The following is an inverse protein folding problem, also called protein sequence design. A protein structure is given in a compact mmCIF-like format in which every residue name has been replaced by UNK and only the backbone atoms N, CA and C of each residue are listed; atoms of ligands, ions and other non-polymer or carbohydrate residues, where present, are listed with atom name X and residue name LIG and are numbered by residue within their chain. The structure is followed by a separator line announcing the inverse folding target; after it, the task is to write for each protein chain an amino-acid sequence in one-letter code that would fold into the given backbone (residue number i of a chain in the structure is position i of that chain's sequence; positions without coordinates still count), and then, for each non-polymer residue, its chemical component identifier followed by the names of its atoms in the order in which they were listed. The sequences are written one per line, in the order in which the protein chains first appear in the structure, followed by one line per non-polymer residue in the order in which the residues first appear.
data_IF_736424291005
#
_entry.id   IF_736424291005
#
_cell.length_a   1.000
_cell.length_b   1.000
_cell.length_c   1.000
_cell.angle_alpha   90.00
_cell.angle_beta   90.00
_cell.angle_gamma   90.00
#
_symmetry.space_group_name_H-M   'P 1'
#
loop_
_entity.id
_entity.type
_entity.pdbx_description
1 polymer ?
#
# COMPACT_ATOMS: atom_id res chain seq x y z
N UNK A 1 -22.49 0.76 -3.65
CA UNK A 1 -23.88 2.33 -3.20
C UNK A 1 -23.35 2.86 -2.19
N UNK A 2 -23.22 4.06 -2.40
CA UNK A 2 -23.55 5.25 -3.41
C UNK A 2 -22.77 5.81 -3.94
N UNK A 3 -23.67 6.58 -4.73
CA UNK A 3 -22.55 8.59 -5.88
C UNK A 3 -22.57 9.62 -4.41
N UNK A 4 -21.21 9.99 -4.68
CA UNK A 4 -21.18 11.35 -3.91
C UNK A 4 -21.88 12.47 -4.94
N UNK A 5 -23.11 12.86 -5.03
CA UNK A 5 -23.92 13.97 -5.20
C UNK A 5 -23.46 15.72 -4.78
N UNK A 6 -22.72 16.26 -5.64
CA UNK A 6 -22.91 18.15 -5.43
C UNK A 6 -23.90 18.44 -5.07
N UNK A 7 -24.07 19.44 -3.74
CA UNK A 7 -24.66 20.40 -3.99
C UNK A 7 -24.40 21.09 -3.54
N UNK A 8 -24.99 22.82 -4.35
CA UNK A 8 -24.64 24.45 -4.05
C UNK A 8 -25.32 24.58 -3.07
N UNK A 9 -24.42 25.88 -2.17
CA UNK A 9 -25.20 26.41 -0.98
C UNK A 9 -25.89 27.90 -1.30
N UNK A 10 -27.25 27.75 -0.70
CA UNK A 10 -28.14 28.53 -0.20
C UNK A 10 -28.86 28.98 0.85
N UNK A 11 -28.58 29.45 1.51
CA UNK A 11 -29.67 30.49 3.10
C UNK A 11 -28.63 29.63 4.13
N UNK A 12 -28.25 30.31 5.42
CA UNK A 12 -28.66 31.61 5.52
C UNK A 12 -29.46 31.57 7.46
N UNK A 13 -28.55 31.24 8.43
CA UNK A 13 -29.42 31.70 9.36
C UNK A 13 -27.79 31.75 10.21
N UNK A 14 -27.86 32.63 10.90
CA UNK A 14 -26.65 32.86 11.73
C UNK A 14 -26.41 32.47 13.12
N UNK A 15 -25.98 31.59 13.50
CA UNK A 15 -26.23 30.62 15.07
C UNK A 15 -24.75 31.51 15.33
N UNK A 16 -24.41 32.04 16.56
CA UNK A 16 -23.40 32.63 16.99
C UNK A 16 -22.67 31.60 17.42
N UNK A 17 -21.53 30.82 17.17
CA UNK A 17 -20.57 30.03 17.78
C UNK A 17 -19.91 30.65 19.11
N UNK A 18 -20.29 30.30 20.44
CA UNK A 18 -19.62 30.53 21.22
C UNK A 18 -18.27 29.79 21.60
N UNK A 19 -17.43 30.73 21.78
CA UNK A 19 -15.80 30.20 22.02
C UNK A 19 -15.65 29.60 23.61
N UNK A 20 -15.85 28.40 22.95
CA UNK A 20 -14.83 27.37 24.06
C UNK A 20 -13.45 27.45 23.95
N UNK A 21 -12.63 28.33 24.94
CA UNK A 21 -11.07 27.96 25.13
C UNK A 21 -10.80 26.71 25.36
N UNK A 22 -10.69 25.92 24.50
CA UNK A 22 -9.95 24.37 25.04
C UNK A 22 -8.32 24.72 24.94
N UNK A 23 -8.08 24.25 26.29
CA UNK A 23 -6.58 24.59 26.57
C UNK A 23 -5.98 23.67 25.71
N UNK A 24 -5.33 24.17 25.29
CA UNK A 24 -3.96 23.78 24.78
C UNK A 24 -2.76 22.24 24.99
N UNK A 25 -3.42 21.32 25.42
CA UNK A 25 -2.63 19.84 26.02
C UNK A 25 -2.22 19.17 24.63
N UNK A 26 -0.60 19.72 24.62
CA UNK A 26 -0.43 18.26 23.73
C UNK A 26 -0.83 17.06 23.57
N UNK A 27 -1.53 16.63 23.06
CA UNK A 27 -1.38 15.28 22.36
C UNK A 27 0.06 14.41 21.92
N UNK A 28 0.48 14.29 22.80
CA UNK A 28 1.86 13.49 22.64
C UNK A 28 1.02 12.02 22.71
N UNK A 29 1.24 11.20 21.87
CA UNK A 29 0.33 10.03 21.44
C UNK A 29 2.29 9.49 21.86
N UNK A 30 1.89 9.04 23.34
CA UNK A 30 2.93 8.35 24.11
C UNK A 30 2.96 6.78 23.69
N UNK A 31 4.12 6.53 22.63
CA UNK A 31 4.74 5.31 22.09
C UNK A 31 5.07 4.19 23.13
N UNK A 32 5.23 4.44 24.57
CA UNK A 32 5.23 3.68 25.75
C UNK A 32 3.62 3.23 25.83
N UNK A 33 3.80 1.88 25.51
CA UNK A 33 3.35 0.80 25.81
C UNK A 33 3.20 -0.87 25.16
N UNK A 34 3.44 -0.58 23.74
CA UNK A 34 3.52 -1.99 23.05
C UNK A 34 4.67 -2.55 23.88
N UNK A 35 4.12 -3.59 24.94
CA UNK A 35 5.43 -4.41 25.45
C UNK A 35 5.33 -5.33 24.05
N UNK A 36 6.29 -5.91 23.43
CA UNK A 36 6.97 -6.68 22.74
C UNK A 36 6.03 -7.83 22.72
N UNK A 37 5.25 -8.37 21.59
CA UNK A 37 4.59 -9.83 22.13
C UNK A 37 6.01 -10.56 20.97
N UNK A 38 6.19 -11.81 22.61
CA UNK A 38 7.34 -12.39 22.65
C UNK A 38 6.63 -13.57 21.48
N UNK A 39 5.86 -13.63 20.67
CA UNK A 39 5.56 -14.08 19.44
C UNK A 39 7.15 -14.45 18.47
N UNK A 40 7.92 -14.80 18.85
CA UNK A 40 8.87 -15.19 17.93
C UNK A 40 8.10 -16.10 17.36
N UNK A 41 7.25 -15.60 16.32
CA UNK A 41 7.48 -16.85 15.33
C UNK A 41 8.43 -17.43 14.67
N UNK A 42 9.00 -18.66 15.17
CA UNK A 42 10.17 -19.46 14.36
C UNK A 42 10.46 -19.17 12.80
N UNK A 43 9.93 -18.70 12.23
CA UNK A 43 9.99 -18.11 10.37
C UNK A 43 10.67 -16.60 10.80
N UNK A 44 11.08 -16.80 9.50
CA UNK A 44 11.82 -15.36 8.93
C UNK A 44 10.67 -14.56 7.97
N UNK A 45 10.22 -13.47 8.47
CA UNK A 45 9.78 -12.64 7.75
C UNK A 45 9.92 -11.31 6.99
N UNK A 46 9.72 -10.49 5.97
CA UNK A 46 9.98 -9.50 5.46
C UNK A 46 8.33 -9.26 4.76
N UNK A 47 8.18 -8.15 5.52
CA UNK A 47 6.80 -7.43 4.87
C UNK A 47 7.12 -6.32 3.96
N UNK A 48 6.26 -6.19 2.81
CA UNK A 48 6.33 -5.14 1.84
C UNK A 48 5.36 -4.43 1.46
N UNK A 49 4.54 -4.22 2.66
CA UNK A 49 3.66 -3.04 2.71
C UNK A 49 3.18 -2.63 4.03
N UNK A 50 4.18 -1.37 4.43
CA UNK A 50 3.82 -1.02 5.86
C UNK A 50 3.28 0.51 5.65
N UNK A 51 3.19 1.08 6.30
CA UNK A 51 3.00 2.81 6.51
C UNK A 51 3.45 3.73 7.34
N UNK A 52 4.14 4.64 7.14
CA UNK A 52 4.85 5.54 7.89
C UNK A 52 4.16 6.86 7.98
N UNK A 53 4.81 7.63 8.90
CA UNK A 53 3.96 8.93 8.71
C UNK A 53 2.54 8.94 10.04
N UNK A 54 2.15 10.06 9.78
CA UNK A 54 0.93 10.74 10.66
C UNK A 54 -0.03 11.09 9.48
N UNK A 55 -1.26 10.78 9.58
CA UNK A 55 -2.58 10.62 8.69
C UNK A 55 -3.32 11.57 10.09
N UNK A 56 -3.84 12.88 9.72
CA UNK A 56 -4.72 13.50 10.59
C UNK A 56 -6.17 13.01 10.73
N UNK A 57 -6.52 13.16 11.91
CA UNK A 57 -7.99 12.59 11.73
C UNK A 57 -9.35 13.26 10.68
N UNK A 58 -9.93 12.63 10.03
CA UNK A 58 -10.64 13.22 8.96
C UNK A 58 -12.41 12.77 9.37
N UNK A 59 -13.62 13.23 8.95
CA UNK A 59 -14.97 13.13 8.94
C UNK A 59 -15.29 11.92 8.18
N UNK A 60 -14.44 10.83 8.35
CA UNK A 60 -15.13 9.53 7.37
C UNK A 60 -16.61 9.63 7.22
N UNK A 61 -17.07 9.00 6.05
CA UNK A 61 -18.31 7.91 6.53
C UNK A 61 -19.60 9.00 7.11
N UNK A 62 -20.13 10.57 6.63
CA UNK A 62 -21.29 10.94 7.22
C UNK A 62 -20.62 11.52 8.81
N UNK A 63 -19.26 11.46 8.96
CA UNK A 63 -19.36 11.55 10.36
C UNK A 63 -19.78 12.90 10.82
N UNK A 64 -19.85 13.29 11.99
CA UNK A 64 -19.91 14.78 12.35
C UNK A 64 -18.32 15.21 13.06
N UNK A 65 -17.92 13.98 14.12
CA UNK A 65 -16.41 14.06 14.34
C UNK A 65 -15.20 13.55 13.62
N UNK A 66 -13.96 14.49 13.19
CA UNK A 66 -12.97 13.41 12.86
C UNK A 66 -12.83 12.45 13.53
N UNK A 67 -12.52 10.97 12.84
CA UNK A 67 -11.74 10.17 13.24
C UNK A 67 -10.34 9.58 13.10
N UNK A 68 -9.49 9.57 13.64
CA UNK A 68 -8.30 8.72 13.29
C UNK A 68 -8.83 7.07 12.98
N UNK A 69 -8.44 6.81 11.70
CA UNK A 69 -9.26 5.50 11.44
C UNK A 69 -8.40 4.69 11.57
N UNK A 70 -6.92 4.95 11.94
CA UNK A 70 -5.83 3.62 12.01
C UNK A 70 -4.93 4.71 13.15
N UNK A 71 -4.35 3.99 13.77
CA UNK A 71 -3.14 4.63 14.69
C UNK A 71 -2.09 5.54 14.08
N UNK A 72 -0.98 6.09 14.58
CA UNK A 72 0.31 6.76 13.61
C UNK A 72 1.11 5.82 12.98
N UNK A 73 1.45 5.46 12.09
CA UNK A 73 2.41 5.30 11.44
C UNK A 73 3.68 5.57 12.29
N UNK A 74 5.22 4.57 12.04
CA UNK A 74 6.13 5.05 12.57
C UNK A 74 6.65 6.32 11.96
N UNK A 75 7.33 7.51 12.71
CA UNK A 75 7.45 8.76 12.36
C UNK A 75 9.53 8.65 12.48
N UNK A 76 10.07 7.99 13.00
CA UNK A 76 11.63 8.13 13.38
C UNK A 76 11.95 6.26 13.12
N UNK A 77 13.10 6.27 12.49
CA UNK A 77 13.90 5.02 12.81
C UNK A 77 14.19 4.44 14.01
N UNK A 78 13.66 5.02 15.03
CA UNK A 78 13.74 4.23 15.95
C UNK A 78 12.07 3.47 16.66
N UNK A 79 11.24 4.52 16.60
CA UNK A 79 9.88 3.93 16.03
C UNK A 79 9.85 2.89 14.92
N UNK A 80 9.92 2.76 13.83
CA UNK A 80 10.32 2.06 13.04
C UNK A 80 10.92 0.43 13.58
N UNK A 81 11.85 0.48 13.98
CA UNK A 81 13.22 -0.52 14.18
C UNK A 81 12.50 -1.03 15.32
N UNK A 82 11.58 -0.81 16.41
CA UNK A 82 10.93 -0.92 17.05
C UNK A 82 9.58 -1.63 17.14
N UNK A 83 8.97 -1.31 16.05
CA UNK A 83 7.92 -1.94 15.50
C UNK A 83 8.20 -3.08 14.50
N UNK A 84 9.70 -3.20 13.91
CA UNK A 84 10.16 -4.16 13.21
C UNK A 84 10.66 -5.64 14.12
N UNK A 85 10.98 -5.24 15.72
CA UNK A 85 11.79 -5.96 16.39
C UNK A 85 10.36 -6.34 17.28
N UNK A 86 9.43 -5.64 17.49
CA UNK A 86 8.26 -6.25 18.15
C UNK A 86 7.85 -7.78 17.93
N UNK A 87 7.91 -7.54 16.45
CA UNK A 87 7.16 -8.97 15.54
C UNK A 87 8.15 -9.85 14.71
N UNK A 88 9.44 -9.65 14.98
CA UNK A 88 10.32 -10.26 14.79
C UNK A 88 10.57 -9.84 12.72
N UNK A 89 10.29 -8.93 12.34
CA UNK A 89 10.69 -8.43 10.99
C UNK A 89 11.68 -8.08 10.66
N UNK A 90 12.43 -9.00 9.80
CA UNK A 90 13.73 -8.67 9.42
C UNK A 90 14.21 -7.76 8.63
N UNK A 91 13.21 -6.98 7.47
CA UNK A 91 13.08 -6.44 6.65
C UNK A 91 11.61 -5.82 6.53
N UNK A 92 11.73 -4.36 5.91
CA UNK A 92 10.56 -3.94 5.37
C UNK A 92 10.85 -2.95 4.60
N UNK A 93 8.81 -2.92 3.76
CA UNK A 93 9.21 -2.06 2.94
C UNK A 93 7.90 -1.07 3.18
N UNK A 94 8.36 0.36 3.38
CA UNK A 94 7.54 1.58 3.66
C UNK A 94 7.09 2.32 2.79
N UNK A 95 5.98 2.55 3.25
CA UNK A 95 4.98 3.53 2.13
C UNK A 95 4.61 4.84 2.93
N UNK A 96 4.42 5.87 2.19
CA UNK A 96 3.92 7.08 2.83
C UNK A 96 2.34 6.45 3.44
N UNK A 97 1.85 7.10 4.42
CA UNK A 97 0.09 6.71 5.05
C UNK A 97 -0.22 7.98 4.19
N UNK A 98 -1.78 7.60 4.02
CA UNK A 98 -3.02 8.15 3.17
C UNK A 98 -4.05 7.57 3.25
N UNK A 99 -5.21 8.44 3.33
CA UNK A 99 -6.19 7.83 3.13
C UNK A 99 -7.71 9.07 3.39
N UNK A 100 -7.27 9.92 3.60
CA UNK A 100 -7.69 11.25 3.70
C UNK A 100 -8.04 12.32 2.27
N UNK A 101 -9.17 12.89 1.96
CA UNK A 101 -9.17 13.53 0.03
C UNK A 101 -8.58 14.91 0.02
N UNK A 102 -6.80 14.58 0.83
CA UNK A 102 -6.22 15.85 0.86
C UNK A 102 -5.16 15.13 -0.17
N UNK A 103 -4.58 15.59 -1.09
CA UNK A 103 -3.75 15.39 -2.37
C UNK A 103 -2.77 15.63 -1.88
N UNK A 104 -1.84 16.75 -1.38
CA UNK A 104 -0.74 16.86 -0.71
C UNK A 104 0.03 16.07 0.29
N UNK A 105 -1.40 15.39 1.14
CA UNK A 105 -0.38 15.02 2.49
C UNK A 105 0.37 13.42 2.13
N UNK A 106 0.11 12.64 1.41
CA UNK A 106 0.72 11.48 1.10
C UNK A 106 2.17 11.67 0.27
N UNK A 107 2.52 13.10 -0.65
CA UNK A 107 3.29 13.81 -1.17
C UNK A 107 4.44 14.05 0.15
N UNK A 108 4.00 15.15 1.11
CA UNK A 108 5.03 15.24 2.34
C UNK A 108 5.95 14.32 2.82
N UNK A 109 4.86 12.91 2.50
CA UNK A 109 5.75 12.08 3.80
C UNK A 109 6.96 10.85 2.92
N UNK A 110 7.23 11.66 1.22
CA UNK A 110 7.86 11.03 0.87
C UNK A 110 9.58 11.33 0.84
N UNK A 111 9.70 12.63 1.69
CA UNK A 111 10.71 12.87 2.32
C UNK A 111 11.11 12.36 3.92
N UNK A 112 9.71 11.54 4.08
CA UNK A 112 10.18 10.93 5.71
C UNK A 112 10.50 9.25 5.15
N UNK A 113 10.24 8.95 3.92
CA UNK A 113 10.26 7.51 3.76
C UNK A 113 11.74 7.23 3.18
N UNK A 114 12.45 8.24 2.28
CA UNK A 114 13.63 8.60 2.08
C UNK A 114 14.62 8.52 3.22
N UNK A 115 14.37 9.62 4.05
CA UNK A 115 15.25 9.46 5.34
C UNK A 115 15.09 8.60 5.89
N UNK A 116 13.72 7.55 6.79
CA UNK A 116 14.02 5.97 7.20
C UNK A 116 14.86 4.81 6.14
N UNK A 117 14.47 5.07 4.95
CA UNK A 117 15.70 4.05 4.09
C UNK A 117 16.97 4.19 4.24
N UNK A 118 17.34 5.62 4.25
CA UNK A 118 18.64 5.78 4.70
C UNK A 118 19.41 5.49 5.60
N UNK A 119 18.52 5.68 7.12
CA UNK A 119 18.51 5.37 8.60
C UNK A 119 18.39 3.36 8.76
N UNK A 120 17.62 3.27 7.82
CA UNK A 120 17.24 1.29 8.15
C UNK A 120 18.53 0.48 7.84
N UNK A 121 19.63 0.77 7.54
CA UNK A 121 20.58 -0.36 7.03
C UNK A 121 20.78 -1.43 6.71
N UNK A 122 19.96 -1.05 5.02
CA UNK A 122 19.82 -2.22 4.36
C UNK A 122 18.51 -3.14 5.06
N UNK A 123 18.07 -2.80 5.96
CA UNK A 123 16.52 -3.55 6.45
C UNK A 123 15.25 -3.20 6.14
N UNK A 124 15.23 -1.59 5.37
CA UNK A 124 13.88 -0.74 5.23
C UNK A 124 14.29 -0.46 3.42
N UNK A 125 12.87 -0.72 3.12
CA UNK A 125 12.90 -0.45 1.86
C UNK A 125 11.82 0.48 1.69
N UNK A 126 11.57 1.32 0.34
CA UNK A 126 10.55 2.58 -0.09
C UNK A 126 10.18 2.69 -1.17
N UNK A 127 8.68 2.84 -0.63
CA UNK A 127 8.00 3.01 -2.28
C UNK A 127 7.80 4.49 -2.18
N UNK A 128 8.16 5.39 -3.22
CA UNK A 128 7.52 6.76 -3.45
C UNK A 128 5.69 7.22 -3.73
N UNK A 129 5.42 7.99 -2.98
CA UNK A 129 3.97 8.60 -3.39
C UNK A 129 3.74 9.27 -4.54
N UNK A 130 3.11 8.87 -5.64
CA UNK A 130 2.91 9.67 -6.96
C UNK A 130 1.48 9.29 -7.54
N UNK A 131 1.64 10.35 -8.47
CA UNK A 131 -0.18 10.53 -8.63
C UNK A 131 -0.05 10.72 -9.87
N UNK A 132 -0.71 10.00 -11.14
CA UNK A 132 -0.75 10.30 -12.91
C UNK A 132 -2.01 11.13 -12.79
N UNK A 133 -2.48 12.17 -11.61
CA UNK A 133 -3.14 12.97 -12.17
C UNK A 133 -2.82 14.36 -12.35
N UNK A 134 -3.17 15.00 -13.62
CA UNK A 134 -2.65 16.74 -13.87
C UNK A 134 -2.51 17.41 -12.71
N UNK A 135 -3.07 17.62 -12.06
CA UNK A 135 -3.19 18.63 -10.85
C UNK A 135 -1.90 18.24 -9.86
N UNK A 136 -1.60 17.09 -9.75
CA UNK A 136 -0.36 16.85 -8.78
C UNK A 136 0.98 16.53 -10.15
N UNK A 137 0.90 17.23 -11.02
CA UNK A 137 2.21 16.73 -11.79
C UNK A 137 2.97 17.60 -11.01
N UNK A 138 3.73 18.71 -10.69
CA UNK A 138 4.50 18.92 -9.57
C UNK A 138 5.39 18.24 -8.69
N UNK A 139 4.27 18.05 -7.73
CA UNK A 139 4.48 17.02 -6.91
C UNK A 139 4.99 15.40 -7.04
N UNK A 140 4.26 14.90 -8.40
CA UNK A 140 4.92 13.54 -8.73
C UNK A 140 6.36 14.06 -9.64
N UNK A 141 6.51 15.22 -9.85
CA UNK A 141 7.94 14.87 -10.47
C UNK A 141 9.02 15.98 -9.36
N UNK A 142 8.37 16.26 -8.67
CA UNK A 142 9.39 16.32 -7.47
C UNK A 142 9.79 15.26 -6.87
N UNK A 143 8.53 14.10 -6.59
CA UNK A 143 8.97 12.18 -6.13
C UNK A 143 9.67 11.59 -6.75
N UNK A 144 9.92 11.84 -7.99
CA UNK A 144 10.43 11.04 -9.30
C UNK A 144 11.91 11.47 -8.91
N UNK A 145 12.59 12.80 -8.86
CA UNK A 145 14.04 13.23 -8.54
C UNK A 145 14.03 12.16 -6.96
N UNK A 146 13.64 11.72 -6.58
CA UNK A 146 13.90 10.79 -5.20
C UNK A 146 14.68 9.64 -5.82
N UNK A 147 13.91 8.71 -6.82
CA UNK A 147 14.06 7.81 -7.19
C UNK A 147 15.31 6.86 -7.03
N UNK A 148 16.56 7.82 -6.90
CA UNK A 148 17.91 7.41 -7.28
C UNK A 148 18.14 7.16 -5.54
N UNK A 149 17.44 7.75 -5.40
CA UNK A 149 18.09 7.52 -3.15
C UNK A 149 17.98 5.93 -3.00
N UNK A 150 19.23 5.69 -1.87
CA UNK A 150 19.24 4.65 -1.11
C UNK A 150 17.93 3.95 -0.51
N UNK A 151 17.76 2.99 -0.87
CA UNK A 151 16.55 1.95 -0.53
C UNK A 151 15.19 2.38 -1.01
N UNK A 152 14.76 3.29 -1.88
CA UNK A 152 13.93 3.14 -2.61
C UNK A 152 13.68 2.37 -3.74
N UNK A 153 13.14 1.56 -3.96
CA UNK A 153 12.62 0.34 -4.51
C UNK A 153 11.41 0.00 -5.06
N UNK A 154 10.41 1.22 -4.76
CA UNK A 154 9.08 1.13 -5.60
C UNK A 154 8.35 2.57 -5.28
N UNK A 155 7.44 2.67 -6.41
CA UNK A 155 6.10 3.71 -6.63
C UNK A 155 4.83 3.30 -5.59
N UNK A 156 4.01 3.86 -5.38
CA UNK A 156 3.06 3.99 -4.64
C UNK A 156 1.75 4.67 -5.42
N UNK A 157 0.76 4.33 -5.64
CA UNK A 157 -0.22 4.86 -6.53
C UNK A 157 -1.48 4.38 -6.01
N UNK A 158 -2.59 5.07 -5.65
CA UNK A 158 -4.11 5.00 -5.37
C UNK A 158 -4.92 6.05 -6.20
N UNK A 159 -5.88 5.44 -6.64
CA UNK A 159 -7.20 6.00 -7.02
C UNK A 159 -8.55 6.08 -5.94
N UNK A 160 -8.26 6.19 -5.16
CA UNK A 160 -9.14 6.66 -3.83
C UNK A 160 -9.35 8.11 -4.07
N UNK A 161 -8.10 8.47 -4.21
CA UNK A 161 -8.20 10.23 -3.86
C UNK A 161 -8.65 11.15 -5.55
N UNK A 162 -8.72 10.27 -6.39
CA UNK A 162 -9.82 10.87 -7.51
C UNK A 162 -8.91 9.98 -8.69
N UNK A 163 -9.43 10.39 -9.93
CA UNK A 163 -9.04 9.50 -11.11
C UNK A 163 -9.36 8.00 -11.25
N UNK A 164 -8.82 7.39 -12.20
CA UNK A 164 -8.98 6.00 -12.64
C UNK A 164 -8.21 5.13 -13.01
N UNK A 165 -7.70 3.69 -12.44
CA UNK A 165 -6.77 2.76 -13.67
C UNK A 165 -6.83 3.21 -14.77
N UNK A 166 -7.98 2.94 -15.27
CA UNK A 166 -8.29 2.41 -17.26
C UNK A 166 -7.57 3.46 -17.92
N UNK A 167 -6.70 3.12 -18.56
CA UNK A 167 -6.20 3.75 -19.35
C UNK A 167 -6.83 4.80 -20.52
N UNK A 168 -8.02 3.58 -20.51
CA UNK A 168 -8.95 4.07 -22.17
C UNK A 168 -9.80 5.46 -21.62
N UNK A 169 -9.82 6.00 -20.04
CA UNK A 169 -10.84 6.88 -19.74
C UNK A 169 -9.70 8.22 -18.98
N UNK A 170 -8.67 8.00 -19.37
CA UNK A 170 -7.67 8.60 -19.56
C UNK A 170 -7.53 10.14 -20.48
N UNK A 171 -7.58 11.00 -19.94
CA UNK A 171 -7.31 12.49 -21.05
C UNK A 171 -5.43 12.25 -21.45
N UNK A 172 -5.34 13.62 -22.32
CA UNK A 172 -3.73 13.28 -23.24
C UNK A 172 -2.97 13.76 -21.92
N UNK A 173 -3.72 14.86 -20.61
CA UNK A 173 -2.41 15.30 -19.91
C UNK A 173 -2.30 13.93 -18.93
N UNK A 174 -2.90 13.37 -18.51
CA UNK A 174 -3.57 12.35 -17.68
C UNK A 174 -2.42 11.06 -18.42
N UNK A 175 -2.56 10.73 -18.96
CA UNK A 175 -1.73 10.02 -20.11
C UNK A 175 -0.11 10.31 -20.30
N UNK A 176 -0.01 11.30 -20.48
CA UNK A 176 1.18 11.80 -20.55
C UNK A 176 2.13 12.13 -19.33
N UNK A 177 1.33 11.97 -18.06
CA UNK A 177 1.92 11.54 -16.74
C UNK A 177 2.12 10.09 -16.01
N UNK A 178 0.71 9.40 -16.27
CA UNK A 178 1.35 7.95 -16.11
C UNK A 178 2.15 7.23 -16.94
N UNK A 179 2.29 7.74 -18.45
CA UNK A 179 3.31 7.22 -19.42
C UNK A 179 4.98 7.55 -18.87
N UNK A 180 5.25 8.83 -17.93
CA UNK A 180 6.44 9.23 -17.88
C UNK A 180 6.61 8.44 -16.43
N UNK A 181 5.61 8.21 -15.46
CA UNK A 181 5.73 7.30 -14.00
C UNK A 181 6.15 5.82 -14.85
N UNK A 182 5.44 5.53 -15.52
CA UNK A 182 5.71 4.13 -16.20
C UNK A 182 7.16 3.88 -16.60
N UNK A 183 7.75 4.53 -17.40
CA UNK A 183 9.03 5.08 -17.51
C UNK A 183 9.96 4.92 -16.52
N UNK A 184 9.53 5.45 -16.15
CA UNK A 184 11.22 5.83 -14.44
C UNK A 184 10.72 4.28 -13.98
N UNK A 185 9.34 3.93 -13.44
CA UNK A 185 9.57 2.44 -13.09
C UNK A 185 10.20 1.61 -13.77
N UNK A 186 9.91 1.52 -14.96
CA UNK A 186 10.49 0.54 -16.05
C UNK A 186 11.91 0.49 -16.07
N UNK A 187 12.60 1.36 -16.24
CA UNK A 187 14.08 1.96 -16.37
C UNK A 187 14.77 1.58 -15.50
N UNK A 188 14.33 1.81 -14.05
CA UNK A 188 14.51 1.42 -13.09
C UNK A 188 14.57 -0.74 -12.27
N UNK A 189 13.48 -0.85 -12.88
CA UNK A 189 12.52 -2.08 -12.86
C UNK A 189 12.06 -2.57 -11.36
N UNK A 190 11.55 -1.47 -11.55
CA UNK A 190 11.10 -1.25 -9.40
C UNK A 190 9.26 -1.53 -10.08
N UNK A 191 8.55 -1.99 -8.94
CA UNK A 191 6.78 -2.10 -8.75
C UNK A 191 6.13 -0.96 -9.00
N UNK A 192 5.08 -0.75 -9.50
CA UNK A 192 4.49 0.03 -8.59
C UNK A 192 3.39 -0.76 -8.18
N UNK A 193 3.29 -0.20 -7.01
CA UNK A 193 1.89 -0.49 -6.01
C UNK A 193 0.69 0.19 -6.14
N UNK A 194 0.19 -0.31 -6.01
CA UNK A 194 -1.42 0.11 -6.86
C UNK A 194 -2.20 -0.41 -5.81
N UNK A 195 -2.72 0.55 -5.06
CA UNK A 195 -3.91 -0.06 -4.10
C UNK A 195 -5.54 0.03 -4.68
N UNK A 196 -5.95 -1.29 -4.34
CA UNK A 196 -7.44 -2.02 -4.82
C UNK A 196 -8.08 -1.96 -3.27
N UNK A 197 -10.13 -1.79 -3.97
CA UNK A 197 -10.38 -1.48 -2.51
C UNK A 197 -11.74 -2.33 -2.69
N UNK A 198 -12.64 -2.66 -2.03
CA UNK A 198 -14.23 -3.04 -2.40
C UNK A 198 -14.77 -2.58 -3.20
N UNK A 199 -14.32 -1.21 -3.78
CA UNK A 199 -15.25 -0.39 -4.46
C UNK A 199 -14.63 0.95 -5.46
N UNK A 200 -15.15 1.78 -5.50
CA UNK A 200 -14.92 3.02 -6.51
C UNK A 200 -13.96 2.61 -7.70
N UNK A 201 -13.36 4.04 -7.92
CA UNK A 201 -11.97 3.53 -8.53
C UNK A 201 -11.11 2.34 -8.55
N UNK A 202 -10.52 2.01 -7.26
CA UNK A 202 -10.01 0.79 -6.62
C UNK A 202 -10.48 -0.38 -6.55
N UNK A 203 -11.44 -0.60 -7.67
CA UNK A 203 -12.05 -1.66 -7.76
C UNK A 203 -11.48 -2.40 -9.21
N UNK A 204 -10.60 -3.52 -8.39
CA UNK A 204 -9.39 -4.73 -9.38
C UNK A 204 -10.74 -4.62 -11.01
N UNK A 205 -11.72 -4.48 -10.92
CA UNK A 205 -12.58 -4.47 -12.44
C UNK A 205 -12.03 -3.45 -12.82
N UNK A 206 -10.98 -2.40 -13.11
CA UNK A 206 -10.77 -0.89 -13.06
C UNK A 206 -9.24 -1.43 -13.81
N UNK A 207 -8.77 -2.18 -13.44
CA UNK A 207 -7.03 -2.68 -13.95
C UNK A 207 -6.79 -3.44 -14.37
N UNK A 208 -7.56 -4.42 -15.18
CA UNK A 208 -7.16 -5.00 -15.98
C UNK A 208 -7.48 -4.44 -17.49
N UNK A 209 -7.49 -3.22 -17.92
CA UNK A 209 -6.87 -2.68 -18.74
C UNK A 209 -5.39 -1.99 -18.68
N UNK A 210 -4.97 -1.37 -17.96
CA UNK A 210 -3.67 -1.40 -17.06
C UNK A 210 -2.30 -2.60 -17.40
N UNK A 211 -3.36 -3.52 -16.31
CA UNK A 211 -2.64 -4.86 -16.62
C UNK A 211 -2.40 -5.69 -18.12
N UNK A 212 -3.53 -5.50 -18.97
CA UNK A 212 -3.12 -5.80 -20.25
C UNK A 212 -2.47 -4.88 -20.88
N UNK A 213 -2.03 -3.99 -20.81
CA UNK A 213 -1.74 -2.65 -21.68
C UNK A 213 -0.42 -2.61 -21.00
N UNK A 214 -0.16 -2.77 -20.21
CA UNK A 214 1.45 -1.99 -19.74
C UNK A 214 2.13 -3.41 -18.88
N UNK A 215 1.39 -4.48 -18.36
CA UNK A 215 1.50 -5.44 -17.47
C UNK A 215 2.78 -6.75 -17.86
N UNK A 216 2.92 -6.55 -19.26
CA UNK A 216 4.40 -7.44 -20.05
C UNK A 216 5.24 -6.23 -19.80
N UNK A 217 5.34 -5.63 -19.24
CA UNK A 217 7.20 -5.19 -19.77
C UNK A 217 7.13 -4.02 -18.10
N UNK A 218 5.76 -3.78 -17.27
CA UNK A 218 5.64 -2.86 -15.94
C UNK A 218 5.07 -4.03 -15.13
N UNK A 219 6.03 -3.69 -13.74
CA UNK A 219 5.82 -4.47 -12.60
C UNK A 219 4.42 -3.97 -12.05
N UNK A 220 3.60 -4.50 -11.89
CA UNK A 220 2.31 -4.08 -11.56
C UNK A 220 2.10 -5.01 -10.28
N UNK A 221 2.41 -4.09 -9.15
CA UNK A 221 1.88 -4.49 -7.51
C UNK A 221 0.41 -4.21 -7.16
N UNK A 222 -0.74 -5.41 -7.24
CA UNK A 222 -1.89 -4.99 -6.51
C UNK A 222 -1.76 -5.06 -5.49
N UNK A 223 -1.84 -4.17 -4.05
CA UNK A 223 -1.97 -4.41 -2.81
C UNK A 223 -3.64 -4.18 -2.54
N UNK A 224 -3.74 -5.78 -1.78
CA UNK A 224 -5.07 -5.69 -0.83
C UNK A 224 -5.60 -6.90 -2.35
N UNK A 225 -4.65 -7.73 -2.86
CA UNK A 225 -5.39 -8.70 -3.80
C UNK A 225 -6.39 -8.65 -4.31
N UNK A 226 -7.08 -7.24 -4.70
CA UNK A 226 -7.81 -7.14 -5.78
C UNK A 226 -9.18 -6.02 -4.84
N UNK A 227 -8.96 -6.30 -3.61
CA UNK A 227 -10.08 -5.47 -2.34
C UNK A 227 -11.58 -6.03 -2.58
N UNK A 228 -11.56 -6.28 -1.18
CA UNK A 228 -13.26 -7.37 -0.79
C UNK A 228 -12.87 -8.37 -1.41
N UNK A 229 -14.61 -9.19 -0.66
CA UNK A 229 -14.86 -10.69 -1.54
C UNK A 229 -14.67 -10.90 -2.95
N UNK A 230 -15.47 -9.65 -3.67
CA UNK A 230 -16.13 -9.60 -4.84
C UNK A 230 -14.85 -9.25 -6.00
N UNK A 231 -13.83 -8.72 -5.77
CA UNK A 231 -12.55 -8.51 -6.14
C UNK A 231 -11.58 -9.58 -6.11
N UNK A 232 -11.60 -10.27 -5.07
CA UNK A 232 -10.86 -11.33 -4.35
C UNK A 232 -10.98 -12.58 -5.17
N UNK A 233 -12.24 -12.47 -5.58
CA UNK A 233 -12.96 -14.01 -6.57
C UNK A 233 -12.51 -13.45 -7.69
N UNK A 234 -12.53 -12.68 -8.34
CA UNK A 234 -12.17 -12.24 -9.58
C UNK A 234 -10.73 -12.37 -9.88
N UNK A 235 -10.16 -11.61 -9.37
CA UNK A 235 -8.51 -11.75 -9.17
C UNK A 235 -7.92 -13.27 -9.56
N UNK A 236 -8.74 -13.85 -8.53
CA UNK A 236 -8.06 -15.36 -8.22
C UNK A 236 -8.48 -16.31 -9.48
N UNK A 237 -9.78 -15.77 -10.10
CA UNK A 237 -10.11 -16.35 -11.59
C UNK A 237 -9.47 -16.20 -12.87
N UNK A 238 -8.53 -15.16 -12.70
CA UNK A 238 -8.18 -14.76 -13.72
C UNK A 238 -6.37 -15.12 -13.96
N UNK A 239 -5.87 -15.45 -11.89
CA UNK A 239 -4.53 -15.28 -11.78
C UNK A 239 -4.33 -16.44 -13.00
N UNK A 240 -4.17 -17.42 -12.95
CA UNK A 240 -3.09 -18.53 -13.91
C UNK A 240 -3.17 -17.82 -15.09
N UNK A 241 -4.65 -17.00 -15.87
CA UNK A 241 -3.95 -16.61 -17.22
C UNK A 241 -3.41 -15.74 -16.96
N UNK A 242 -3.32 -14.77 -15.95
CA UNK A 242 -2.75 -13.49 -15.96
C UNK A 242 -0.96 -13.74 -15.78
N UNK A 243 -0.48 -15.08 -15.07
CA UNK A 243 1.21 -15.22 -14.97
C UNK A 243 1.23 -16.15 -16.22
N UNK A 244 0.47 -17.06 -16.71
CA UNK A 244 0.94 -17.64 -18.18
C UNK A 244 0.62 -16.84 -19.48
N UNK A 245 0.28 -16.00 -19.19
CA UNK A 245 0.51 -15.27 -20.16
C UNK A 245 1.44 -14.34 -19.73
N UNK A 246 2.19 -14.08 -19.22
CA UNK A 246 3.51 -13.43 -18.78
C UNK A 246 3.33 -12.06 -18.10
N UNK A 247 2.15 -12.06 -17.67
CA UNK A 247 2.04 -10.51 -17.10
C UNK A 247 2.68 -10.30 -16.07
N UNK A 248 3.75 -9.37 -15.36
CA UNK A 248 4.23 -9.06 -14.31
C UNK A 248 3.47 -8.67 -13.09
N UNK A 249 2.02 -9.33 -12.99
CA UNK A 249 1.30 -9.18 -11.79
C UNK A 249 1.77 -9.64 -10.20
N UNK A 250 2.06 -8.48 -9.30
CA UNK A 250 2.30 -9.18 -7.88
C UNK A 250 1.02 -8.49 -6.84
N UNK A 251 1.20 -9.54 -6.46
CA UNK A 251 -0.05 -9.10 -4.68
C UNK A 251 0.27 -9.55 -3.63
N UNK A 252 -0.10 -8.73 -2.60
CA UNK A 252 0.19 -8.84 -1.19
C UNK A 252 -0.90 -9.86 -0.61
N UNK A 253 -0.68 -10.11 1.13
CA UNK A 253 -1.75 -10.07 1.70
C UNK A 253 -2.27 -9.60 2.26
N UNK A 254 -1.78 -8.06 2.38
CA UNK A 254 -2.26 -7.11 3.40
C UNK A 254 -4.10 -7.27 3.20
N UNK A 255 -4.80 -6.77 4.12
CA UNK A 255 -6.59 -6.21 4.07
C UNK A 255 -7.39 -7.68 3.00
N UNK A 256 -6.55 -8.65 2.63
CA UNK A 256 -6.96 -9.93 1.88
C UNK A 256 -8.02 -10.61 2.79
N UNK A 257 -9.04 -10.96 2.32
CA UNK A 257 -10.32 -11.65 3.40
C UNK A 257 -9.36 -13.17 3.19
N UNK A 258 -8.94 -14.09 4.46
CA UNK A 258 -8.76 -15.23 4.93
C UNK A 258 -9.53 -16.48 3.72
N UNK A 259 -10.02 -16.18 2.99
CA UNK A 259 -10.80 -17.54 1.67
C UNK A 259 -10.05 -17.24 1.18
N UNK A 260 -9.86 -15.47 0.43
CA UNK A 260 -8.91 -15.64 -0.79
C UNK A 260 -7.76 -15.79 -0.62
N UNK A 261 -7.06 -15.67 0.26
CA UNK A 261 -5.56 -15.52 0.63
C UNK A 261 -5.13 -17.54 0.70
N UNK A 262 -6.20 -18.27 1.69
CA UNK A 262 -5.82 -19.46 1.23
C UNK A 262 -6.55 -20.55 0.44
N UNK A 263 -7.29 -19.73 -0.76
CA UNK A 263 -7.44 -20.34 -1.83
C UNK A 263 -6.36 -20.19 -2.68
N UNK A 264 -5.67 -19.11 -2.89
CA UNK A 264 -4.76 -18.52 -3.81
C UNK A 264 -3.41 -19.89 -3.21
N UNK A 265 -3.05 -19.75 -1.64
CA UNK A 265 -2.02 -20.28 -1.48
C UNK A 265 -1.64 -22.06 -1.95
N UNK A 266 -3.16 -22.45 -1.82
CA UNK A 266 -3.38 -24.14 -2.26
C UNK A 266 -3.14 -23.98 -3.59
N UNK A 267 -3.60 -23.18 -4.00
CA UNK A 267 -3.48 -23.11 -5.82
C UNK A 267 -2.03 -23.05 -6.10
N UNK A 268 -0.97 -22.08 -5.63
CA UNK A 268 0.14 -21.94 -5.68
C UNK A 268 1.09 -23.36 -5.08
N UNK A 269 0.55 -23.73 -4.16
CA UNK A 269 1.04 -25.32 -3.49
C UNK A 269 0.93 -26.17 -4.47
N UNK A 270 -0.12 -25.91 -5.44
CA UNK A 270 -0.17 -27.40 -6.27
C UNK A 270 0.10 -27.12 -7.52
N UNK A 271 -0.07 -26.19 -8.01
CA UNK A 271 0.83 -25.77 -9.56
C UNK A 271 2.32 -25.40 -9.36
N UNK A 272 2.59 -24.71 -8.51
CA UNK A 272 3.51 -23.62 -8.90
C UNK A 272 3.73 -22.18 -9.66
N UNK A 273 2.40 -22.35 -9.93
CA UNK A 273 1.90 -20.89 -11.04
C UNK A 273 1.86 -20.19 -10.26
N UNK A 274 2.86 -18.83 -10.46
CA UNK A 274 2.71 -17.75 -9.42
C UNK A 274 3.14 -17.89 -8.19
N UNK A 275 4.09 -18.50 -7.84
CA UNK A 275 4.44 -18.78 -6.30
C UNK A 275 5.74 -17.40 -6.39
N UNK A 276 6.06 -16.86 -7.22
CA UNK A 276 7.07 -16.10 -7.56
C UNK A 276 6.72 -14.72 -7.32
N UNK A 277 5.21 -14.28 -7.29
CA UNK A 277 4.17 -12.66 -7.71
C UNK A 277 3.28 -12.91 -5.89
N UNK A 278 2.96 -13.86 -5.12
CA UNK A 278 2.70 -13.58 -3.82
C UNK A 278 3.51 -13.06 -2.70
N UNK A 279 3.02 -12.07 -1.96
CA UNK A 279 4.34 -11.65 -1.09
C UNK A 279 3.15 -11.35 0.24
N UNK A 280 4.09 -11.50 1.64
CA UNK A 280 3.76 -11.15 2.58
C UNK A 280 3.66 -9.32 2.78
N UNK A 281 2.78 -8.98 3.34
CA UNK A 281 2.12 -7.47 3.56
C UNK A 281 1.27 -7.34 5.13
N UNK A 282 1.63 -6.54 6.10
CA UNK A 282 0.53 -6.40 6.84
C UNK A 282 -0.07 -4.98 6.87
N UNK A 283 0.32 -3.99 6.19
CA UNK A 283 -0.31 -2.93 6.09
C UNK A 283 -0.35 -2.38 7.34
N UNK A 284 0.35 -2.15 8.28
CA UNK A 284 0.62 -1.24 9.70
C UNK A 284 0.55 0.23 9.05
N UNK A 285 -0.24 0.62 9.99
CA UNK A 285 -1.78 0.92 10.64
C UNK A 285 -2.74 0.33 10.13
N UNK A 286 -2.93 0.12 9.48
CA UNK A 286 -4.55 -0.18 8.94
C UNK A 286 -5.08 -1.47 9.13
N UNK A 287 -4.18 -2.23 9.27
CA UNK A 287 -4.17 -3.67 9.67
C UNK A 287 -3.44 -3.86 10.38
N UNK A 288 -3.02 -5.39 11.28
CA UNK A 288 -2.17 -5.56 12.33
C UNK A 288 -1.11 -6.73 11.81
N UNK A 289 0.13 -6.88 12.23
CA UNK A 289 0.51 -8.39 11.85
C UNK A 289 0.41 -9.50 12.01
N UNK A 290 -0.37 -9.85 13.37
CA UNK A 290 -0.69 -11.35 13.57
C UNK A 290 -1.69 -11.51 12.78
N UNK A 291 -2.42 -10.74 12.57
CA UNK A 291 -3.86 -11.17 11.76
C UNK A 291 -3.38 -11.54 10.44
N UNK A 292 -2.49 -10.97 9.59
CA UNK A 292 -1.95 -10.93 8.36
C UNK A 292 -1.17 -12.88 8.23
N UNK A 293 -0.36 -12.73 9.70
CA UNK A 293 0.74 -13.42 9.72
C UNK A 293 -0.04 -14.90 9.51
N UNK A 294 -1.29 -14.83 10.42
CA UNK A 294 -1.56 -15.90 10.32
C UNK A 294 -2.50 -16.58 9.06
N UNK A 295 -2.87 -15.66 8.90
CA UNK A 295 -3.73 -15.95 7.33
C UNK A 295 -2.91 -16.77 6.27
N UNK A 296 -1.19 -16.93 6.63
CA UNK A 296 -0.72 -17.64 5.43
C UNK A 296 -0.02 -18.26 6.69
N UNK A 297 0.31 -18.67 7.70
CA UNK A 297 0.85 -19.39 8.59
C UNK A 297 -0.04 -20.97 8.70
N UNK A 298 -0.83 -20.35 9.32
CA UNK A 298 -2.29 -21.14 9.31
C UNK A 298 -2.92 -22.23 7.98
N UNK A 299 -2.62 -21.85 7.18
CA UNK A 299 -2.80 -22.68 5.62
C UNK A 299 -1.94 -24.00 5.87
N UNK A 300 -2.63 -24.77 5.39
CA UNK A 300 -2.24 -26.19 4.79
C UNK A 300 -1.76 -26.62 3.77
N UNK A 301 -0.54 -25.63 3.24
CA UNK A 301 0.40 -25.48 2.60
C UNK A 301 1.57 -26.08 3.08
N UNK A 302 2.41 -26.21 1.80
CA UNK A 302 4.51 -26.66 2.02
C UNK A 302 4.90 -25.75 3.03
N UNK A 303 5.93 -25.50 3.56
CA UNK A 303 6.28 -25.01 4.62
C UNK A 303 7.52 -24.17 3.08
N UNK A 304 7.46 -24.75 1.86
CA UNK A 304 8.64 -23.78 0.66
C UNK A 304 7.71 -22.62 0.56
N UNK A 305 6.40 -22.99 0.25
CA UNK A 305 5.70 -21.70 -0.41
C UNK A 305 5.35 -21.20 1.05
N UNK A 306 5.30 -21.45 2.05
CA UNK A 306 5.40 -20.15 3.34
C UNK A 306 6.76 -19.46 3.02
N UNK A 307 7.62 -19.73 3.47
CA UNK A 307 9.04 -19.37 2.92
C UNK A 307 9.00 -18.47 1.88
N UNK A 308 8.92 -19.15 0.52
CA UNK A 308 8.83 -17.98 -0.68
C UNK A 308 8.16 -16.52 -0.14
N UNK A 309 6.65 -16.60 0.60
CA UNK A 309 5.54 -15.92 0.42
C UNK A 309 6.17 -14.62 1.58
N UNK A 310 6.55 -15.33 2.71
CA UNK A 310 6.86 -14.56 4.13
C UNK A 310 8.46 -13.67 3.34
N UNK A 311 9.36 -13.87 2.86
CA UNK A 311 10.69 -13.85 2.73
C UNK A 311 11.05 -13.65 1.43
N UNK A 312 11.46 -14.76 0.93
CA UNK A 312 12.36 -14.91 -0.03
C UNK A 312 11.77 -14.45 -1.90
N UNK A 313 9.87 -14.04 -2.12
CA UNK A 313 9.59 -13.25 -3.25
C UNK A 313 10.32 -12.04 -2.56
N UNK A 314 10.22 -11.42 -1.49
CA UNK A 314 10.26 -9.67 -1.20
C UNK A 314 11.73 -9.82 -0.97
N UNK A 315 12.63 -10.86 -0.68
CA UNK A 315 14.00 -10.45 -1.12
C UNK A 315 14.76 -10.43 -2.32
N UNK A 316 13.49 -11.20 -3.50
CA UNK A 316 13.93 -10.91 -4.88
C UNK A 316 13.33 -9.98 -5.43
N UNK A 317 12.29 -9.37 -5.00
CA UNK A 317 12.00 -8.06 -5.66
C UNK A 317 12.46 -6.98 -4.69
N UNK A 318 12.32 -6.72 -3.92
CA UNK A 318 12.80 -5.50 -3.20
C UNK A 318 14.29 -5.30 -2.40
N UNK A 319 14.40 -6.54 -1.64
CA UNK A 319 15.34 -6.45 -0.73
C UNK A 319 16.96 -6.97 -1.33
N UNK A 320 17.26 -7.31 -2.19
CA UNK A 320 18.62 -8.05 -3.06
C UNK A 320 19.71 -7.13 -3.92
N UNK A 321 19.16 -5.98 -3.89
CA UNK A 321 19.85 -4.87 -4.31
C UNK A 321 20.05 -3.61 -2.47
N UNK A 322 19.74 -4.08 -1.54
CA UNK A 322 19.97 -3.22 -0.49
C UNK A 322 21.67 -3.45 0.10
N UNK A 323 22.66 -3.07 -0.43
CA UNK A 323 23.86 -3.28 0.05
C UNK A 323 24.30 -1.79 0.61
#
# INVERSE_FOLDING_TARGET
MCFMYRHNPQDGSSKQLKHCESSAEENKYNFQEEKPLTMGFGRKVYSVHNHVGVLDPWPFYESEEPISPADPGPATSEELTRFMESRGMEKCLIIPNYGIPVQEQPFKLNELVVQLCREGNGRVAGALWVSGLPQNRELTEKALTMLDEPGIRGLKMSYLLGGTPDPRKWDEATLKLHEKIFSEARERNIPIHFHTSPGGNSDITNYFELIKRYGKDLKIHLVHMGGGVSGHIRLISQWRDLIEGGYQVYIDSSWAIGFAVRKLLKELDQTGIGVDRFLFGCDEPWSDYEGEFWKIQGAPISDEIKERVFWGNAEEQYFSKLA
#
